data_IF_677488674160
#
_entry.id   IF_677488674160
#
_cell.length_a   1.000
_cell.length_b   1.000
_cell.length_c   1.000
_cell.angle_alpha   90.00
_cell.angle_beta   90.00
_cell.angle_gamma   90.00
#
_symmetry.space_group_name_H-M   'P 1'
#
loop_
_entity.id
_entity.type
_entity.pdbx_description
1 polymer ?
#
# COMPACT_ATOMS: atom_id res chain seq x y z
N UNK A 1 4.33 9.77 -62.20
CA UNK A 1 3.13 11.16 -62.93
C UNK A 1 2.48 12.01 -62.49
N UNK A 2 2.79 13.19 -61.72
CA UNK A 2 2.11 14.36 -62.12
C UNK A 2 1.02 14.38 -61.23
N UNK A 3 0.84 15.63 -59.86
CA UNK A 3 0.90 17.02 -59.91
C UNK A 3 -0.55 17.27 -59.57
N UNK A 4 -1.23 17.64 -58.65
CA UNK A 4 -1.20 19.37 -59.26
C UNK A 4 -1.06 19.89 -57.54
N UNK A 5 -0.36 21.08 -57.47
CA UNK A 5 0.64 22.26 -57.03
C UNK A 5 -0.63 23.29 -57.82
N UNK A 6 -1.50 24.43 -57.17
CA UNK A 6 -1.19 26.06 -57.71
C UNK A 6 -1.63 26.64 -56.35
N UNK A 7 -0.70 27.24 -55.45
CA UNK A 7 -0.18 28.79 -56.05
C UNK A 7 -1.66 29.80 -56.07
N UNK A 8 -1.77 30.70 -55.59
CA UNK A 8 -0.70 31.72 -55.22
C UNK A 8 -1.68 33.30 -54.90
N UNK A 9 -1.11 34.01 -53.90
CA UNK A 9 -1.25 35.30 -53.87
C UNK A 9 -0.57 36.45 -53.23
N UNK A 10 0.51 36.87 -52.78
CA UNK A 10 1.28 37.97 -52.08
C UNK A 10 0.00 39.43 -52.17
N UNK A 11 -0.03 40.01 -51.26
CA UNK A 11 0.20 41.55 -51.26
C UNK A 11 1.17 41.96 -49.96
N UNK A 12 2.57 42.44 -50.46
CA UNK A 12 3.42 43.31 -49.86
C UNK A 12 2.87 45.28 -49.32
N UNK A 13 2.99 45.60 -48.61
CA UNK A 13 2.69 46.66 -47.89
C UNK A 13 3.40 47.04 -47.40
N UNK A 14 4.92 48.23 -47.75
CA UNK A 14 6.23 48.94 -46.91
C UNK A 14 5.42 50.19 -46.38
N UNK A 15 5.97 49.72 -45.17
CA UNK A 15 6.58 51.37 -44.86
C UNK A 15 6.71 51.31 -43.34
N UNK A 16 7.71 52.22 -43.37
CA UNK A 16 8.43 53.25 -41.90
C UNK A 16 8.85 52.71 -40.27
N UNK A 17 9.61 52.79 -39.82
CA UNK A 17 10.42 52.40 -38.28
C UNK A 17 10.09 53.43 -37.33
N UNK A 18 9.82 52.95 -36.55
CA UNK A 18 10.23 54.18 -35.55
C UNK A 18 11.30 53.33 -34.40
N UNK A 19 12.03 54.15 -34.27
CA UNK A 19 12.68 53.27 -32.88
C UNK A 19 12.17 53.44 -31.43
N UNK A 20 11.87 52.07 -30.71
CA UNK A 20 11.47 52.35 -29.45
C UNK A 20 11.98 51.69 -28.62
N UNK A 21 12.84 52.07 -27.58
CA UNK A 21 13.82 51.54 -26.48
C UNK A 21 13.52 50.48 -25.88
N UNK A 22 14.07 48.97 -25.86
CA UNK A 22 14.00 48.21 -24.62
C UNK A 22 14.46 48.28 -23.54
N UNK A 23 13.82 49.40 -22.69
CA UNK A 23 13.45 49.28 -21.03
C UNK A 23 13.05 47.43 -20.83
N UNK A 24 14.24 46.91 -20.46
CA UNK A 24 14.14 45.68 -19.79
C UNK A 24 14.02 46.32 -18.39
N UNK A 25 12.62 46.75 -17.77
CA UNK A 25 11.88 46.64 -16.48
C UNK A 25 12.06 44.94 -16.24
N UNK A 26 13.54 44.60 -15.57
CA UNK A 26 13.50 43.47 -14.44
C UNK A 26 12.69 43.68 -13.74
N UNK A 27 11.26 43.27 -12.99
CA UNK A 27 10.38 43.44 -12.59
C UNK A 27 10.94 42.62 -10.89
N UNK A 28 11.76 43.11 -10.46
CA UNK A 28 12.45 41.88 -8.95
C UNK A 28 11.62 41.51 -8.46
N UNK A 29 10.59 40.61 -9.02
CA UNK A 29 9.05 40.50 -7.69
C UNK A 29 10.03 39.94 -6.48
N UNK A 30 9.82 41.26 -5.41
CA UNK A 30 9.87 40.62 -4.64
C UNK A 30 9.13 39.53 -3.20
N UNK A 31 9.97 38.30 -3.49
CA UNK A 31 9.43 37.37 -2.88
C UNK A 31 8.56 37.78 -1.58
N UNK A 32 7.66 37.96 -1.53
CA UNK A 32 6.72 38.01 0.00
C UNK A 32 7.14 36.99 0.49
N UNK A 33 8.12 37.29 1.93
CA UNK A 33 8.01 36.05 3.30
C UNK A 33 7.06 35.92 3.24
N UNK A 34 6.42 34.84 2.69
CA UNK A 34 5.02 34.79 3.69
C UNK A 34 5.67 34.04 5.11
N UNK A 35 5.15 35.26 6.14
CA UNK A 35 5.46 35.42 7.63
C UNK A 35 4.00 34.81 8.24
N UNK A 36 4.20 33.18 7.76
CA UNK A 36 3.46 32.33 9.02
C UNK A 36 3.45 31.03 8.39
N UNK A 37 3.04 30.31 9.45
CA UNK A 37 3.07 28.63 8.56
C UNK A 37 2.48 28.50 7.29
N UNK A 38 2.79 27.36 6.29
CA UNK A 38 2.34 26.90 5.13
C UNK A 38 1.12 26.82 5.02
N UNK A 39 0.08 27.61 4.27
CA UNK A 39 -1.14 27.08 3.76
C UNK A 39 -1.44 25.97 3.45
N UNK A 40 -2.60 25.31 3.34
CA UNK A 40 -3.01 24.05 2.59
C UNK A 40 -2.66 23.69 1.33
N UNK A 41 -2.80 25.09 0.41
CA UNK A 41 -2.49 24.73 -0.97
C UNK A 41 -1.00 25.56 -1.39
N UNK A 42 -0.57 26.08 -0.49
CA UNK A 42 0.88 25.67 -0.51
C UNK A 42 1.59 24.48 -0.28
N UNK A 43 0.63 23.78 0.74
CA UNK A 43 1.68 21.90 0.69
C UNK A 43 1.02 21.22 -0.38
N UNK A 44 -0.23 21.21 -0.50
CA UNK A 44 -0.46 20.49 -1.54
C UNK A 44 0.48 21.06 -3.06
N UNK A 45 0.37 21.98 -3.31
CA UNK A 45 1.50 22.34 -4.89
C UNK A 45 2.88 21.87 -4.24
N UNK A 46 3.24 22.27 -2.70
CA UNK A 46 4.27 21.12 -3.03
C UNK A 46 4.75 19.94 -3.21
N UNK A 47 3.54 19.08 -2.72
CA UNK A 47 3.25 17.74 -2.64
C UNK A 47 3.62 17.66 -4.27
N UNK A 48 2.59 17.86 -4.88
CA UNK A 48 2.65 17.84 -6.30
C UNK A 48 3.97 17.99 -6.82
N UNK A 49 4.61 19.33 -6.86
CA UNK A 49 5.79 19.61 -7.11
C UNK A 49 6.89 18.68 -7.27
N UNK A 50 7.07 17.73 -5.75
CA UNK A 50 8.35 17.10 -5.62
C UNK A 50 8.45 15.60 -5.15
N UNK A 51 6.76 15.44 -4.78
CA UNK A 51 5.84 13.96 -4.93
C UNK A 51 5.87 13.74 -6.44
N UNK A 52 6.27 11.88 -6.32
CA UNK A 52 5.36 10.99 -6.98
C UNK A 52 3.67 11.27 -6.74
N UNK A 53 2.97 10.95 -8.15
CA UNK A 53 1.60 11.11 -8.14
C UNK A 53 0.70 9.82 -7.93
N UNK A 54 1.45 9.23 -7.21
CA UNK A 54 0.78 7.36 -7.00
C UNK A 54 -0.53 7.62 -6.00
N UNK A 55 -1.18 8.79 -5.56
CA UNK A 55 -2.00 8.83 -4.55
C UNK A 55 -2.87 9.99 -4.83
N UNK A 56 -4.30 9.75 -4.83
CA UNK A 56 -5.28 10.87 -4.79
C UNK A 56 -5.87 11.74 -3.43
N UNK A 57 -4.98 12.36 -2.73
CA UNK A 57 -5.35 12.82 -1.39
C UNK A 57 -6.72 13.74 -1.21
N UNK A 58 -7.75 13.07 -0.32
CA UNK A 58 -8.39 14.54 0.03
C UNK A 58 -7.73 15.61 0.11
N UNK A 59 -8.41 16.80 0.10
CA UNK A 59 -7.78 18.41 0.07
C UNK A 59 -7.65 18.82 1.32
N UNK A 60 -6.77 18.05 2.82
CA UNK A 60 -6.87 18.53 3.77
C UNK A 60 -5.35 18.42 4.36
N UNK A 61 -4.64 19.24 4.81
CA UNK A 61 -3.78 19.02 5.59
C UNK A 61 -3.13 19.21 6.74
N UNK A 62 -3.40 18.27 7.10
CA UNK A 62 -3.20 17.97 8.54
C UNK A 62 -1.84 18.25 9.37
N UNK A 63 -1.73 18.55 10.23
CA UNK A 63 -0.39 18.67 10.73
C UNK A 63 -0.48 18.41 12.78
N UNK A 64 -1.57 17.59 12.80
CA UNK A 64 -1.54 17.55 14.32
C UNK A 64 -2.68 16.17 14.75
N UNK A 65 -2.14 15.40 15.52
CA UNK A 65 -3.18 14.37 15.72
C UNK A 65 -3.19 14.13 17.11
N UNK A 66 -4.35 13.56 17.98
CA UNK A 66 -4.72 13.23 19.55
C UNK A 66 -5.49 12.34 19.38
N UNK A 67 -5.52 11.57 20.11
CA UNK A 67 -7.08 10.55 19.92
C UNK A 67 -7.89 10.19 18.58
N UNK A 68 -9.41 10.72 18.98
CA UNK A 68 -9.57 10.65 17.40
C UNK A 68 -9.64 11.45 16.75
N UNK A 69 -8.99 12.74 17.28
CA UNK A 69 -8.97 14.11 16.44
C UNK A 69 -7.57 13.93 15.89
N UNK A 70 -7.93 14.83 14.50
CA UNK A 70 -7.10 15.50 13.75
C UNK A 70 -7.13 17.11 13.74
N UNK A 71 -5.82 17.88 13.56
CA UNK A 71 -5.98 19.07 13.25
C UNK A 71 -5.26 19.41 12.11
N UNK A 72 -5.88 20.27 10.95
CA UNK A 72 -5.13 20.88 9.88
C UNK A 72 -3.87 22.23 10.20
N UNK A 73 -3.45 22.67 9.20
CA UNK A 73 -2.67 23.98 9.30
C UNK A 73 -3.49 25.58 9.47
N UNK A 74 -4.55 25.35 9.20
CA UNK A 74 -5.51 26.39 9.60
C UNK A 74 -6.16 26.39 10.77
N UNK A 75 -5.98 25.63 11.57
CA UNK A 75 -6.66 25.15 12.86
C UNK A 75 -8.07 24.45 13.35
N UNK A 76 -8.23 23.82 12.28
CA UNK A 76 -9.38 23.15 12.03
C UNK A 76 -9.39 22.20 12.46
N UNK A 77 -10.51 21.64 13.55
CA UNK A 77 -10.43 19.84 14.03
C UNK A 77 -11.64 19.17 13.46
N UNK A 78 -11.20 18.06 13.16
CA UNK A 78 -12.14 16.93 12.66
C UNK A 78 -11.66 15.66 13.53
N UNK A 79 -12.85 15.11 13.44
CA UNK A 79 -12.88 13.19 13.85
C UNK A 79 -12.22 12.74 12.75
N UNK A 80 -10.95 11.96 12.86
CA UNK A 80 -10.40 10.97 12.02
C UNK A 80 -11.39 9.78 12.31
N UNK A 81 -12.15 9.39 10.95
CA UNK A 81 -12.39 8.30 10.73
C UNK A 81 -11.99 7.30 9.54
N UNK A 82 -10.95 7.28 9.23
CA UNK A 82 -10.23 6.58 8.34
C UNK A 82 -9.35 5.89 9.60
N UNK A 83 -8.90 6.34 10.35
CA UNK A 83 -7.67 5.97 11.26
C UNK A 83 -6.51 5.65 10.39
N UNK A 84 -6.12 5.89 9.43
CA UNK A 84 -4.53 5.95 8.28
C UNK A 84 -4.87 3.96 8.39
N UNK A 85 -5.83 3.87 7.53
CA UNK A 85 -6.13 2.59 7.47
C UNK A 85 -6.38 1.46 8.50
N UNK A 86 -6.52 1.76 9.65
CA UNK A 86 -7.29 1.24 10.83
C UNK A 86 -5.65 1.16 11.69
N UNK A 87 -4.82 1.77 11.21
CA UNK A 87 -2.98 1.84 11.70
C UNK A 87 -3.04 2.39 13.16
N UNK A 88 -3.83 3.42 13.57
CA UNK A 88 -4.18 4.08 14.79
C UNK A 88 -5.00 3.90 15.33
N UNK A 89 -5.52 2.73 15.81
CA UNK A 89 -6.65 1.92 16.70
C UNK A 89 -6.42 2.37 17.91
N UNK A 90 -5.52 2.72 18.19
CA UNK A 90 -5.30 3.36 19.90
C UNK A 90 -5.38 4.68 19.74
N UNK A 91 -5.75 5.37 18.71
CA UNK A 91 -5.77 6.78 18.50
C UNK A 91 -4.46 7.79 18.88
N UNK A 92 -4.43 8.62 18.06
CA UNK A 92 -3.32 9.33 17.66
C UNK A 92 -2.41 9.85 18.54
N UNK A 93 -0.84 9.49 18.54
CA UNK A 93 -0.05 10.02 19.48
C UNK A 93 -0.63 9.41 20.75
N UNK A 94 -0.82 7.90 21.00
CA UNK A 94 -1.10 7.36 22.47
C UNK A 94 -0.15 7.53 23.17
N UNK A 95 -0.51 8.25 24.05
CA UNK A 95 0.77 8.43 25.40
C UNK A 95 1.70 7.35 26.02
N UNK A 96 0.98 6.47 25.96
CA UNK A 96 2.00 4.85 26.34
C UNK A 96 2.86 4.70 25.34
N UNK A 97 2.48 4.51 23.67
CA UNK A 97 3.30 4.10 23.10
C UNK A 97 4.72 5.10 22.38
N UNK A 98 3.94 6.63 22.45
CA UNK A 98 4.60 7.60 22.31
C UNK A 98 6.06 7.76 23.26
N UNK A 99 5.68 7.19 24.65
CA UNK A 99 6.78 6.79 25.70
C UNK A 99 7.67 6.19 25.92
N UNK A 100 7.24 4.88 25.15
CA UNK A 100 7.99 3.59 25.08
C UNK A 100 8.84 3.84 23.91
N UNK A 101 8.25 4.47 22.37
CA UNK A 101 9.79 5.00 21.96
C UNK A 101 10.73 5.60 22.44
N UNK A 102 10.24 6.73 22.64
CA UNK A 102 11.03 7.49 23.11
C UNK A 102 12.05 7.02 24.26
N UNK A 103 11.90 6.28 25.38
CA UNK A 103 12.86 5.72 26.02
C UNK A 103 13.25 4.56 25.44
N UNK A 104 12.92 3.86 24.45
CA UNK A 104 13.69 2.76 23.73
C UNK A 104 15.01 3.52 22.48
N UNK A 105 14.33 4.96 22.05
CA UNK A 105 15.41 4.98 21.29
C UNK A 105 16.55 6.19 21.93
N UNK A 106 16.28 6.61 23.01
CA UNK A 106 17.60 6.97 24.21
C UNK A 106 18.70 5.89 24.23
N UNK A 107 18.48 4.63 23.87
CA UNK A 107 18.76 3.26 24.77
C UNK A 107 19.64 2.52 23.20
N UNK A 108 18.59 1.91 22.19
CA UNK A 108 19.38 1.49 21.11
C UNK A 108 18.24 0.80 20.15
N UNK A 109 18.56 1.56 19.07
CA UNK A 109 17.20 1.55 17.80
C UNK A 109 17.64 0.13 16.69
N UNK A 110 18.73 -0.25 16.37
CA UNK A 110 19.06 -1.12 15.53
C UNK A 110 20.28 -1.83 15.40
N UNK A 111 20.25 -3.35 15.88
CA UNK A 111 21.24 -3.94 15.34
C UNK A 111 21.36 -4.66 14.48
N UNK A 112 20.46 -5.12 13.68
CA UNK A 112 20.13 -5.85 12.85
C UNK A 112 20.16 -7.58 13.10
N UNK A 113 19.78 -8.56 12.46
CA UNK A 113 19.38 -9.78 13.29
C UNK A 113 20.50 -10.54 13.43
N UNK A 114 22.08 -9.92 13.31
CA UNK A 114 23.15 -10.47 13.17
C UNK A 114 24.07 -10.54 14.21
N UNK A 115 23.16 -9.86 15.13
CA UNK A 115 23.39 -9.38 16.82
C UNK A 115 22.30 -9.97 17.06
N UNK A 116 22.16 -10.49 18.82
CA UNK A 116 21.05 -10.17 19.79
C UNK A 116 20.98 -8.64 20.16
N UNK A 117 19.63 -8.55 20.63
CA UNK A 117 19.51 -7.70 21.61
C UNK A 117 18.57 -8.12 22.70
N UNK A 118 18.27 -7.24 23.84
CA UNK A 118 17.47 -7.38 24.96
C UNK A 118 16.07 -7.29 24.82
N UNK A 119 15.71 -6.79 23.63
CA UNK A 119 14.38 -6.39 23.59
C UNK A 119 13.63 -7.63 22.88
N UNK A 120 13.89 -7.88 21.30
CA UNK A 120 13.36 -9.08 20.60
C UNK A 120 12.91 -10.14 21.50
N UNK A 121 13.59 -10.67 21.79
CA UNK A 121 13.22 -12.09 22.31
C UNK A 121 12.06 -11.64 23.42
N UNK A 122 11.57 -10.45 23.99
CA UNK A 122 10.82 -10.53 24.98
C UNK A 122 9.47 -9.84 24.20
N UNK A 123 9.27 -8.98 23.38
CA UNK A 123 8.33 -8.55 22.21
C UNK A 123 8.27 -10.15 21.55
N UNK A 124 8.70 -10.98 21.37
CA UNK A 124 8.47 -12.93 20.52
C UNK A 124 7.79 -13.35 21.39
N UNK A 125 8.29 -13.36 23.00
CA UNK A 125 7.68 -13.86 23.74
C UNK A 125 6.57 -13.69 23.97
N UNK A 126 6.09 -12.11 24.55
CA UNK A 126 4.82 -11.66 24.51
C UNK A 126 3.86 -11.98 23.46
N UNK A 127 4.14 -11.68 22.41
CA UNK A 127 3.26 -11.99 21.08
C UNK A 127 2.80 -13.45 21.18
N UNK A 128 3.67 -14.46 21.13
CA UNK A 128 3.44 -15.66 20.49
C UNK A 128 2.75 -16.18 21.66
N UNK A 129 2.97 -15.87 22.75
CA UNK A 129 1.32 -16.18 24.16
C UNK A 129 0.35 -15.70 23.62
N UNK A 130 -0.03 -14.32 23.68
CA UNK A 130 -0.99 -13.85 23.55
C UNK A 130 -2.26 -14.00 22.26
N UNK A 131 -1.03 -14.36 21.26
CA UNK A 131 -2.12 -14.93 20.08
C UNK A 131 -2.18 -16.65 20.07
N UNK A 132 -1.77 -17.65 20.93
CA UNK A 132 -1.02 -18.71 21.29
C UNK A 132 -0.95 -19.65 20.32
N UNK A 133 0.27 -19.13 19.00
CA UNK A 133 1.39 -19.59 17.81
C UNK A 133 2.98 -20.14 18.82
N UNK A 134 3.54 -21.15 18.59
CA UNK A 134 5.01 -21.44 18.67
C UNK A 134 5.83 -20.10 18.32
N UNK A 135 5.67 -19.38 17.70
CA UNK A 135 6.88 -18.84 16.88
C UNK A 135 6.20 -17.16 16.27
N UNK A 136 7.17 -16.15 16.16
CA UNK A 136 7.18 -14.72 14.96
C UNK A 136 7.92 -15.17 14.32
N UNK A 137 7.72 -13.97 13.34
CA UNK A 137 9.23 -13.98 11.96
C UNK A 137 8.07 -12.34 12.25
N UNK A 138 9.41 -11.28 12.95
CA UNK A 138 8.85 -10.10 12.54
C UNK A 138 9.43 -9.52 10.94
N UNK A 139 9.04 -8.58 10.68
CA UNK A 139 9.03 -7.83 9.31
C UNK A 139 8.09 -6.41 9.36
N UNK A 140 8.24 -5.26 8.53
CA UNK A 140 8.29 -4.01 8.76
C UNK A 140 7.02 -3.68 8.54
N UNK A 141 6.70 -3.91 6.97
CA UNK A 141 5.21 -3.77 6.50
C UNK A 141 3.95 -5.02 6.31
N UNK A 142 2.92 -4.67 5.91
CA UNK A 142 1.85 -5.61 5.74
C UNK A 142 2.85 -6.72 4.49
N UNK A 143 2.91 -5.93 3.51
CA UNK A 143 3.15 -6.73 2.17
C UNK A 143 4.61 -7.67 2.41
N UNK A 144 5.31 -7.23 3.52
CA UNK A 144 6.60 -8.39 3.38
C UNK A 144 6.16 -9.30 4.52
N UNK A 145 5.11 -9.11 5.51
CA UNK A 145 4.08 -10.19 6.45
C UNK A 145 3.43 -11.26 4.93
N UNK A 146 2.81 -10.60 4.18
CA UNK A 146 2.12 -11.30 3.18
C UNK A 146 3.34 -12.10 2.27
N UNK A 147 4.36 -11.50 1.72
CA UNK A 147 5.49 -12.34 0.96
C UNK A 147 6.12 -13.15 2.09
N UNK A 148 6.29 -13.25 3.23
CA UNK A 148 7.10 -13.90 4.09
C UNK A 148 5.74 -15.17 4.18
N UNK A 149 4.49 -15.47 4.52
CA UNK A 149 3.80 -16.39 4.26
C UNK A 149 3.76 -16.99 3.31
N UNK A 150 3.79 -16.63 1.99
CA UNK A 150 3.83 -17.05 0.52
C UNK A 150 5.03 -17.63 0.31
N UNK A 151 6.45 -17.08 1.01
CA UNK A 151 7.42 -17.93 1.24
C UNK A 151 7.36 -19.04 2.16
N UNK A 152 6.61 -19.08 3.32
CA UNK A 152 6.54 -20.25 3.71
C UNK A 152 5.92 -21.20 4.05
N UNK A 153 4.61 -20.80 3.18
CA UNK A 153 3.81 -21.87 2.53
C UNK A 153 4.34 -22.70 1.72
N UNK A 154 4.81 -22.36 0.14
CA UNK A 154 5.72 -22.47 -0.56
C UNK A 154 7.19 -23.31 -0.29
N UNK A 155 7.62 -23.00 1.11
CA UNK A 155 8.81 -23.60 1.46
C UNK A 155 7.98 -24.87 1.92
N UNK A 156 7.18 -24.80 2.84
CA UNK A 156 6.61 -26.15 3.27
C UNK A 156 6.01 -27.05 2.28
N UNK A 157 5.24 -26.70 1.57
CA UNK A 157 4.71 -26.99 0.29
C UNK A 157 5.87 -28.13 -0.14
N UNK A 158 6.89 -27.72 -0.33
CA UNK A 158 8.22 -29.11 -1.12
C UNK A 158 8.83 -29.42 -0.08
N UNK A 159 9.13 -29.02 0.80
CA UNK A 159 10.11 -29.82 1.91
C UNK A 159 9.25 -30.74 2.85
N UNK A 160 7.57 -30.55 3.49
CA UNK A 160 6.58 -31.23 4.29
C UNK A 160 5.36 -31.94 3.47
N UNK A 161 4.80 -31.36 2.68
CA UNK A 161 3.74 -31.76 1.87
C UNK A 161 3.98 -32.36 0.49
N UNK A 162 5.40 -32.42 0.34
CA UNK A 162 6.25 -33.28 -0.82
C UNK A 162 5.40 -33.00 -2.36
N UNK A 163 4.73 -31.25 -1.92
CA UNK A 163 4.58 -31.01 -3.90
C UNK A 163 6.49 -30.76 -4.58
N UNK A 164 5.86 -31.24 -5.85
CA UNK A 164 7.33 -31.48 -6.50
C UNK A 164 7.60 -29.39 -7.01
N UNK A 165 8.97 -29.66 -6.94
CA UNK A 165 9.50 -27.84 -6.75
C UNK A 165 9.53 -27.28 -8.66
N UNK A 166 8.34 -26.46 -8.72
CA UNK A 166 8.30 -25.48 -8.64
C UNK A 166 6.86 -25.41 -8.76
N UNK A 167 6.14 -26.15 -8.03
CA UNK A 167 4.50 -26.68 -8.68
C UNK A 167 3.96 -26.29 -7.75
N UNK A 168 3.74 -25.51 -6.84
CA UNK A 168 3.12 -25.10 -5.63
C UNK A 168 2.37 -24.28 -5.70
N UNK A 169 0.95 -24.02 -5.44
CA UNK A 169 -0.16 -23.00 -5.96
C UNK A 169 -0.51 -21.78 -4.40
N UNK A 170 -0.76 -21.33 -4.67
CA UNK A 170 -1.54 -20.35 -4.14
C UNK A 170 -2.59 -19.95 -4.16
N UNK A 171 -4.04 -20.00 -3.69
CA UNK A 171 -5.38 -19.67 -3.76
C UNK A 171 -5.43 -18.20 -3.04
N UNK A 172 -5.88 -17.35 -3.73
CA UNK A 172 -6.15 -16.03 -3.13
C UNK A 172 -7.94 -16.06 -3.60
N UNK A 173 -8.16 -14.57 -2.95
CA UNK A 173 -9.93 -14.41 -3.02
C UNK A 173 -10.19 -13.20 -4.06
N UNK A 174 -10.69 -13.39 -5.00
CA UNK A 174 -10.85 -11.95 -6.12
C UNK A 174 -11.43 -10.83 -5.04
N UNK A 175 -10.97 -9.50 -5.76
CA UNK A 175 -11.03 -8.60 -4.63
C UNK A 175 -10.00 -8.62 -3.43
N UNK A 176 -9.01 -9.30 -3.16
CA UNK A 176 -7.55 -9.01 -2.31
C UNK A 176 -6.98 -8.47 -2.28
N UNK A 177 -6.91 -7.59 -1.28
CA UNK A 177 -5.42 -6.26 -0.70
C UNK A 177 -4.65 -7.01 0.40
N UNK A 178 -3.00 -6.90 0.01
CA UNK A 178 -2.25 -7.34 0.85
C UNK A 178 -1.16 -6.64 0.15
N UNK A 179 -1.01 -5.88 -0.77
CA UNK A 179 0.43 -4.58 -0.64
C UNK A 179 0.62 -4.00 -2.49
N UNK A 180 1.51 -3.72 -2.81
CA UNK A 180 2.32 -3.40 -3.92
C UNK A 180 3.37 -3.87 -4.60
N UNK A 181 3.46 -4.63 -4.23
CA UNK A 181 5.13 -5.88 -4.43
C UNK A 181 4.39 -6.52 -5.86
N UNK A 182 5.22 -6.86 -6.83
CA UNK A 182 5.21 -7.54 -8.04
C UNK A 182 3.87 -8.93 -7.47
N UNK A 183 4.67 -9.57 -6.61
CA UNK A 183 3.58 -10.41 -6.50
C UNK A 183 2.25 -10.36 -5.87
N UNK A 184 2.28 -9.48 -4.69
CA UNK A 184 0.82 -8.61 -4.45
C UNK A 184 0.09 -8.22 -6.10
N UNK A 185 0.80 -7.51 -6.43
CA UNK A 185 -0.46 -7.56 -8.02
C UNK A 185 -0.85 -8.44 -8.43
N UNK A 186 0.62 -9.84 -8.58
CA UNK A 186 0.09 -10.34 -9.65
C UNK A 186 -1.08 -11.69 -9.01
N UNK A 187 -1.90 -11.14 -7.70
CA UNK A 187 -2.88 -12.17 -7.36
C UNK A 187 -4.31 -11.08 -7.32
N UNK A 188 -3.89 -9.83 -7.89
CA UNK A 188 -5.13 -8.99 -7.75
C UNK A 188 -5.91 -8.94 -8.78
N UNK A 189 -7.09 -8.52 -8.37
CA UNK A 189 -8.31 -8.35 -9.71
C UNK A 189 -8.70 -6.95 -10.15
N UNK A 190 -7.96 -6.05 -9.40
CA UNK A 190 -8.33 -4.48 -9.74
C UNK A 190 -7.01 -4.59 -10.71
N UNK A 191 -7.85 -4.02 -11.93
CA UNK A 191 -6.77 -3.38 -12.76
C UNK A 191 -5.97 -2.43 -12.46
N UNK A 192 -6.21 -1.51 -11.44
CA UNK A 192 -5.48 -0.60 -11.10
C UNK A 192 -3.78 -0.64 -10.40
N UNK A 193 -4.23 -1.78 -10.13
CA UNK A 193 -3.45 -2.16 -8.93
C UNK A 193 -2.01 -3.06 -9.99
N UNK A 194 -2.50 -3.90 -11.05
CA UNK A 194 -1.91 -4.55 -11.75
C UNK A 194 -1.83 -4.09 -13.01
N UNK A 195 -2.04 -3.27 -13.72
CA UNK A 195 -2.02 -2.90 -15.20
C UNK A 195 -0.72 -2.12 -15.72
N UNK A 196 0.11 -2.52 -16.82
CA UNK A 196 1.19 -1.88 -17.07
C UNK A 196 2.53 -2.19 -16.09
N UNK A 197 2.09 -2.99 -14.93
CA UNK A 197 3.88 -3.96 -14.20
C UNK A 197 4.04 -5.49 -14.50
N UNK A 198 3.47 -6.16 -15.46
CA UNK A 198 3.70 -7.15 -15.88
C UNK A 198 5.27 -7.66 -16.33
N UNK A 199 5.69 -8.64 -16.32
CA UNK A 199 4.98 -10.00 -16.26
C UNK A 199 4.73 -10.79 -14.97
N UNK A 200 3.78 -11.34 -14.51
CA UNK A 200 2.80 -11.46 -13.41
C UNK A 200 3.92 -12.72 -12.83
N UNK A 201 3.90 -12.89 -11.35
CA UNK A 201 4.14 -14.56 -10.62
C UNK A 201 2.96 -15.73 -10.96
N UNK A 202 3.64 -16.32 -11.06
CA UNK A 202 3.25 -17.39 -11.63
C UNK A 202 2.45 -18.23 -10.42
N UNK A 203 1.80 -19.00 -10.30
CA UNK A 203 0.92 -20.25 -9.07
C UNK A 203 0.53 -19.55 -8.17
N UNK A 204 -0.07 -18.44 -8.60
CA UNK A 204 -1.11 -17.88 -7.93
C UNK A 204 -2.52 -17.73 -9.06
N UNK A 205 -3.55 -18.99 -7.83
CA UNK A 205 -4.87 -19.06 -8.13
C UNK A 205 -6.20 -17.70 -8.08
N UNK A 206 -6.70 -17.48 -8.63
CA UNK A 206 -7.90 -16.69 -8.13
C UNK A 206 -9.22 -17.55 -7.95
N UNK A 207 -9.84 -17.11 -6.77
CA UNK A 207 -11.18 -17.64 -6.65
C UNK A 207 -12.47 -17.03 -5.80
N UNK A 208 -13.72 -17.11 -6.42
CA UNK A 208 -14.60 -15.74 -5.64
C UNK A 208 -14.31 -15.68 -4.19
N UNK A 209 -14.20 -14.30 -4.12
CA UNK A 209 -14.65 -14.37 -2.25
C UNK A 209 -16.02 -15.11 -1.60
N UNK A 210 -16.11 -15.71 -0.49
CA UNK A 210 -17.63 -16.14 0.20
C UNK A 210 -17.52 -17.23 -0.73
N UNK A 211 -17.19 -17.93 -1.37
CA UNK A 211 -17.58 -19.15 -2.26
C UNK A 211 -16.80 -20.54 -1.58
N UNK A 212 -17.52 -21.12 -0.98
CA UNK A 212 -16.98 -22.58 -0.43
C UNK A 212 -16.87 -23.42 -1.41
N UNK A 213 -17.66 -23.55 -2.40
CA UNK A 213 -17.84 -24.69 -3.36
C UNK A 213 -17.06 -24.20 -4.42
N UNK A 214 -16.31 -23.33 -4.37
CA UNK A 214 -15.23 -22.58 -5.37
C UNK A 214 -13.87 -22.95 -4.66
N UNK A 215 -13.70 -22.54 -3.73
CA UNK A 215 -12.61 -23.24 -2.27
C UNK A 215 -12.41 -24.74 -2.70
N UNK A 216 -13.61 -25.48 -2.24
CA UNK A 216 -13.52 -27.20 -2.47
C UNK A 216 -12.91 -27.57 -3.67
N UNK A 217 -13.75 -27.29 -4.79
CA UNK A 217 -13.32 -27.52 -6.23
C UNK A 217 -11.45 -27.35 -6.56
N UNK A 218 -11.12 -26.07 -6.03
CA UNK A 218 -9.49 -25.48 -6.18
C UNK A 218 -8.56 -26.39 -5.56
N UNK A 219 -9.10 -27.07 -4.15
CA UNK A 219 -8.22 -27.78 -3.17
C UNK A 219 -8.23 -28.75 -3.80
N UNK A 220 -9.39 -29.45 -5.15
CA UNK A 220 -8.92 -30.68 -5.86
C UNK A 220 -7.67 -30.74 -6.06
N UNK A 221 -6.73 -29.91 -6.89
CA UNK A 221 -5.11 -30.05 -6.48
C UNK A 221 -4.66 -29.78 -6.01
N UNK A 222 -3.53 -31.66 -5.88
CA UNK A 222 -2.74 -31.32 -4.41
C UNK A 222 -1.56 -30.59 -4.45
N UNK A 223 -1.22 -29.83 -5.38
CA UNK A 223 -0.37 -28.95 -5.64
C UNK A 223 -0.53 -27.34 -4.93
N UNK A 224 -1.64 -27.17 -3.96
CA UNK A 224 -2.63 -26.14 -3.24
C UNK A 224 -1.46 -26.71 -1.87
N UNK A 225 -0.65 -25.27 -1.70
CA UNK A 225 -0.35 -24.82 -0.63
C UNK A 225 -0.80 -24.12 0.44
N UNK A 226 -1.30 -23.35 0.04
CA UNK A 226 -2.37 -22.42 1.04
C UNK A 226 -3.63 -22.29 0.61
N UNK A 227 -4.33 -21.53 0.93
CA UNK A 227 -4.99 -20.16 0.83
C UNK A 227 -4.77 -18.96 1.63
N UNK A 228 -4.86 -17.83 1.28
CA UNK A 228 -4.31 -16.90 1.58
C UNK A 228 -5.89 -15.76 1.59
N UNK A 229 -6.91 -15.16 2.62
CA UNK A 229 -7.86 -14.68 2.68
C UNK A 229 -8.04 -14.02 3.94
N UNK A 230 -8.89 -12.30 3.63
CA UNK A 230 -9.07 -11.24 4.48
C UNK A 230 -10.61 -12.39 5.35
N UNK A 231 -10.25 -12.08 7.10
CA UNK A 231 -11.44 -12.20 7.20
C UNK A 231 -12.75 -11.77 6.87
N UNK A 232 -12.85 -10.19 6.60
CA UNK A 232 -13.49 -9.41 6.01
C UNK A 232 -12.77 -8.36 5.04
N UNK A 233 -12.67 -8.32 3.39
CA UNK A 233 -11.96 -7.84 2.49
C UNK A 233 -11.89 -5.96 2.99
N UNK A 234 -10.86 -5.22 3.08
CA UNK A 234 -10.86 -4.39 3.73
C UNK A 234 -11.15 -3.34 2.54
N UNK A 235 -10.52 -2.94 1.79
CA UNK A 235 -10.10 -2.17 0.27
C UNK A 235 -11.13 -2.64 -0.69
N UNK A 236 -11.73 -3.71 -0.48
CA UNK A 236 -13.10 -3.95 -1.48
C UNK A 236 -14.34 -3.42 -1.12
N UNK A 237 -14.33 -2.74 -0.13
CA UNK A 237 -15.34 -1.97 0.54
C UNK A 237 -15.99 -3.04 1.91
N UNK A 238 -15.19 -3.02 2.62
CA UNK A 238 -15.79 -3.90 4.02
C UNK A 238 -16.65 -5.09 4.14
N UNK A 239 -16.12 -6.08 2.84
CA UNK A 239 -16.91 -7.14 2.16
C UNK A 239 -16.89 -7.94 3.16
N UNK A 240 -17.85 -8.60 4.13
CA UNK A 240 -18.75 -9.10 5.06
C UNK A 240 -18.92 -10.64 4.60
N UNK A 241 -18.11 -11.77 4.83
CA UNK A 241 -18.72 -13.41 4.41
C UNK A 241 -19.58 -13.60 5.31
N UNK A 242 -20.46 -14.49 4.52
CA UNK A 242 -21.47 -15.20 4.81
C UNK A 242 -21.02 -15.64 6.34
N UNK A 243 -21.97 -15.99 7.49
CA UNK A 243 -21.89 -17.01 8.74
C UNK A 243 -21.39 -18.07 8.54
N UNK A 244 -20.35 -18.52 9.02
CA UNK A 244 -19.62 -20.12 8.66
C UNK A 244 -18.83 -20.12 7.41
N UNK A 245 -18.56 -18.85 6.97
CA UNK A 245 -17.15 -18.90 5.50
C UNK A 245 -16.04 -19.47 6.21
N UNK A 246 -15.36 -18.63 7.31
CA UNK A 246 -14.55 -19.01 7.87
C UNK A 246 -14.29 -19.91 8.46
N UNK A 247 -15.00 -20.54 9.25
CA UNK A 247 -14.95 -22.15 9.43
C UNK A 247 -15.13 -23.43 8.69
N UNK A 248 -15.64 -22.91 7.61
CA UNK A 248 -15.65 -24.05 6.02
C UNK A 248 -14.46 -23.84 5.80
N UNK A 249 -13.83 -22.55 5.70
CA UNK A 249 -12.30 -22.71 4.76
C UNK A 249 -11.19 -23.32 5.82
N UNK A 250 -11.66 -22.99 7.06
CA UNK A 250 -10.59 -23.76 8.12
C UNK A 250 -10.94 -25.31 7.91
N UNK A 251 -12.31 -25.91 7.73
CA UNK A 251 -12.84 -27.38 7.58
C UNK A 251 -11.83 -27.61 6.42
N UNK A 252 -12.10 -27.18 5.34
CA UNK A 252 -12.18 -27.80 4.18
C UNK A 252 -10.25 -27.87 3.74
N UNK A 253 -9.40 -26.42 4.31
CA UNK A 253 -8.07 -26.34 4.33
C UNK A 253 -7.71 -27.28 5.22
N UNK A 254 -8.13 -28.26 6.47
CA UNK A 254 -7.66 -29.28 7.18
C UNK A 254 -7.72 -30.60 6.57
N UNK A 255 -8.70 -30.66 5.81
CA UNK A 255 -9.39 -31.96 5.14
C UNK A 255 -8.40 -32.16 4.12
N UNK A 256 -7.66 -31.66 3.47
CA UNK A 256 -6.68 -31.11 2.22
C UNK A 256 -5.51 -30.90 2.38
N UNK A 257 -4.97 -30.85 3.62
CA UNK A 257 -3.32 -30.41 4.16
C UNK A 257 -2.97 -29.13 3.51
N UNK A 258 -4.00 -28.26 3.45
CA UNK A 258 -3.98 -26.70 3.53
C UNK A 258 -3.80 -25.57 4.46
#
# INVERSE_FOLDING_TARGET
>A
MFSKLTRSQSIAVLCRGVHASLSSATSVATKKTIQGPPSSDFIFEREAKYGAHNYHPLPVALEKGKGVYVWDVEGRKYFDFLSAYSAVNQGHCHPKIVNALKAQSEKLTLTSRAFYNDVLGEYEEFVTKMFNYNKVLPMNTGVEAGETACKLARKWAYTVKGIPKYKAKIIFAAGNFWGRTMSAVSSSTDPSSYDGFGPFMPGFEVIPYNDLPALERALQDPNIAAFMVEPIQGEAGVVVPDKGYLTGVRDLCTKHNV
#
